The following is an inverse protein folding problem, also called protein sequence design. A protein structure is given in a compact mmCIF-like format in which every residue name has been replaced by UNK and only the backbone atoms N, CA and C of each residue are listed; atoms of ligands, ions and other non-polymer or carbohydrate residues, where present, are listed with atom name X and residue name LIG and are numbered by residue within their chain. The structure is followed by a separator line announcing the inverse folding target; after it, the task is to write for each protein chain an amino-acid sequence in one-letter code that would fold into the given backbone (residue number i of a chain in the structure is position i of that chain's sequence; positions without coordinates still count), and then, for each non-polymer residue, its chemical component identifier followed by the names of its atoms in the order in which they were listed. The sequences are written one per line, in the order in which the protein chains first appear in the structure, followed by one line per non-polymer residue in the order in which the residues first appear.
data_IF_285584019220
#
_entry.id   IF_285584019220
#
_cell.length_a   1.000
_cell.length_b   1.000
_cell.length_c   1.000
_cell.angle_alpha   90.00
_cell.angle_beta   90.00
_cell.angle_gamma   90.00
#
_symmetry.space_group_name_H-M   'P 1'
#
loop_
_entity.id
_entity.type
_entity.pdbx_description
1 polymer ?
#
# COMPACT_ATOMS: atom_id res chain seq x y z
N UNK A 1 -4.14 21.52 -13.40
CA UNK A 1 -5.32 20.80 -12.84
C UNK A 1 -6.01 19.46 -12.43
N UNK A 2 -5.43 18.88 -13.75
CA UNK A 2 -5.65 17.26 -13.85
C UNK A 2 -4.46 16.25 -13.03
N UNK A 3 -3.58 16.75 -12.83
CA UNK A 3 -2.43 15.98 -11.97
C UNK A 3 -2.68 16.17 -10.33
N UNK A 4 -3.82 17.25 -10.06
CA UNK A 4 -4.35 17.45 -8.59
C UNK A 4 -5.27 16.70 -8.41
N UNK A 5 -6.64 16.67 -9.41
CA UNK A 5 -7.99 15.73 -9.12
C UNK A 5 -7.50 14.49 -9.40
N UNK A 6 -6.46 13.93 -9.50
CA UNK A 6 -6.22 12.52 -9.93
C UNK A 6 -5.63 11.96 -8.56
N UNK A 7 -4.83 13.45 -7.75
CA UNK A 7 -3.95 12.73 -6.41
C UNK A 7 -5.25 12.91 -5.31
N UNK A 8 -5.97 13.81 -5.52
CA UNK A 8 -7.12 14.18 -5.03
C UNK A 8 -8.32 12.96 -4.78
N UNK A 9 -8.63 12.34 -5.79
CA UNK A 9 -9.12 11.01 -5.89
C UNK A 9 -8.69 10.27 -5.27
N UNK A 10 -7.34 9.92 -5.70
CA UNK A 10 -7.02 8.45 -4.98
C UNK A 10 -6.66 8.59 -3.71
N UNK A 11 -6.35 10.40 -2.66
CA UNK A 11 -6.63 10.46 -1.37
C UNK A 11 -7.72 10.50 -0.94
N UNK A 12 -8.65 10.41 -1.32
CA UNK A 12 -10.04 10.04 -1.03
C UNK A 12 -10.25 8.40 -1.05
N UNK A 13 -10.10 7.66 -1.85
CA UNK A 13 -10.27 6.45 -2.26
C UNK A 13 -9.00 5.64 -1.32
N UNK A 14 -8.03 5.83 -1.06
CA UNK A 14 -6.88 5.16 -0.04
C UNK A 14 -7.16 5.47 0.99
N UNK A 15 -7.75 6.52 1.56
CA UNK A 15 -8.26 7.19 2.68
C UNK A 15 -9.31 6.67 3.46
N UNK A 16 -10.43 6.35 2.26
CA UNK A 16 -11.69 5.98 2.49
C UNK A 16 -11.49 4.44 2.99
N UNK A 17 -10.66 3.72 2.38
CA UNK A 17 -9.95 2.06 3.09
C UNK A 17 -9.64 1.86 3.82
N UNK A 18 -8.83 3.08 3.82
CA UNK A 18 -7.95 3.30 5.74
C UNK A 18 -8.47 3.31 6.41
N UNK A 19 -9.60 4.17 6.26
CA UNK A 19 -10.76 4.01 8.09
C UNK A 19 -11.37 3.16 7.86
N UNK A 20 -12.01 2.31 6.97
CA UNK A 20 -12.95 1.37 7.43
C UNK A 20 -12.15 0.27 7.56
N UNK A 21 -10.56 -0.22 7.23
CA UNK A 21 -9.43 -1.18 7.78
C UNK A 21 -9.16 -0.80 9.11
N UNK A 22 -9.48 0.43 9.87
CA UNK A 22 -9.16 1.26 11.08
C UNK A 22 -10.09 0.36 11.85
N UNK A 23 -11.08 0.80 11.32
CA UNK A 23 -12.42 0.64 12.35
C UNK A 23 -12.72 -0.83 12.40
N UNK A 24 -12.39 -2.10 10.94
CA UNK A 24 -13.10 -3.14 11.35
C UNK A 24 -12.06 -4.48 11.46
N UNK A 25 -10.84 -4.17 11.41
CA UNK A 25 -9.38 -5.22 11.73
C UNK A 25 -8.88 -5.20 12.66
N UNK A 26 -8.55 -4.17 13.72
CA UNK A 26 -8.57 -4.23 14.62
C UNK A 26 -9.31 -4.90 16.10
N UNK A 27 -10.41 -5.08 15.49
CA UNK A 27 -11.61 -5.32 15.99
C UNK A 27 -11.84 -7.09 16.48
N UNK A 28 -10.91 -7.20 15.14
CA UNK A 28 -10.84 -9.04 15.46
C UNK A 28 -10.32 -9.54 16.30
N UNK A 29 -10.81 -11.09 16.94
CA UNK A 29 -10.00 -11.29 17.93
C UNK A 29 -8.85 -12.09 17.98
N UNK A 30 -8.55 -12.00 16.30
CA UNK A 30 -7.24 -12.51 16.01
C UNK A 30 -6.02 -11.66 15.08
N UNK A 31 -6.35 -10.51 15.56
CA UNK A 31 -5.53 -9.25 14.96
C UNK A 31 -3.91 -9.43 15.32
N UNK A 32 -3.76 -10.00 16.52
CA UNK A 32 -2.52 -9.76 17.11
C UNK A 32 -2.27 -10.90 18.55
N UNK A 33 -1.67 -11.55 18.50
CA UNK A 33 -0.29 -11.96 18.02
C UNK A 33 -0.76 -12.98 16.57
N UNK A 34 0.80 -12.96 15.83
CA UNK A 34 0.06 -13.72 14.47
C UNK A 34 -0.31 -14.97 14.20
N UNK A 35 -0.16 -15.64 15.63
CA UNK A 35 -0.08 -16.89 15.78
C UNK A 35 -1.59 -16.86 15.70
N UNK A 36 -2.50 -16.02 16.36
CA UNK A 36 -3.84 -16.32 15.86
C UNK A 36 -4.42 -16.50 14.40
N UNK A 37 -3.17 -16.03 14.02
CA UNK A 37 -4.11 -15.80 12.14
C UNK A 37 -4.44 -17.34 11.95
N UNK A 38 -3.41 -17.91 12.55
CA UNK A 38 -3.52 -19.39 11.66
C UNK A 38 -4.54 -20.53 13.27
N UNK A 39 -4.95 -20.36 14.01
CA UNK A 39 -5.95 -20.76 14.99
C UNK A 39 -7.33 -21.30 13.88
N UNK A 40 -7.22 -22.24 14.08
CA UNK A 40 -8.82 -22.75 13.39
C UNK A 40 -8.88 -23.02 12.16
N UNK A 41 -7.61 -23.20 11.63
CA UNK A 41 -7.31 -24.21 9.71
C UNK A 41 -7.67 -24.79 9.33
N UNK A 42 -6.74 -25.93 10.66
CA UNK A 42 -7.16 -27.40 10.22
C UNK A 42 -8.91 -28.00 10.53
N UNK A 43 -9.57 -27.14 11.84
CA UNK A 43 -10.73 -27.54 11.82
C UNK A 43 -12.31 -26.27 10.89
N UNK A 44 -11.48 -25.63 10.03
CA UNK A 44 -12.63 -24.88 8.86
C UNK A 44 -12.70 -23.46 9.79
N UNK A 45 -13.09 -23.48 10.97
CA UNK A 45 -13.35 -22.13 11.74
C UNK A 45 -13.05 -21.01 11.49
N UNK A 46 -11.83 -20.83 10.70
CA UNK A 46 -11.36 -19.31 10.42
C UNK A 46 -11.95 -19.13 9.38
N UNK A 47 -12.50 -20.22 8.58
CA UNK A 47 -13.00 -19.93 7.16
C UNK A 47 -14.52 -18.43 7.21
N UNK A 48 -15.01 -18.88 8.84
CA UNK A 48 -16.43 -18.01 8.74
C UNK A 48 -15.67 -16.48 8.69
N UNK A 49 -15.85 -15.52 7.97
CA UNK A 49 -15.56 -14.32 7.50
C UNK A 49 -16.66 -13.58 8.17
N UNK A 50 -16.22 -12.86 9.23
CA UNK A 50 -17.96 -11.61 9.49
C UNK A 50 -18.03 -10.88 8.18
N UNK A 51 -19.48 -10.32 8.20
CA UNK A 51 -20.07 -10.05 6.70
C UNK A 51 -19.34 -8.77 6.65
N UNK A 52 -18.99 -7.86 7.51
CA UNK A 52 -18.29 -6.78 6.88
C UNK A 52 -17.03 -6.40 7.02
N UNK A 53 -16.59 -7.72 7.36
CA UNK A 53 -14.81 -8.29 7.35
C UNK A 53 -14.71 -8.82 5.83
N UNK A 54 -15.82 -9.58 5.19
CA UNK A 54 -16.07 -9.88 4.14
C UNK A 54 -16.32 -8.89 3.12
N UNK A 55 -17.62 -8.19 3.18
CA UNK A 55 -17.20 -6.80 2.13
C UNK A 55 -15.77 -5.56 1.87
N UNK A 56 -15.69 -5.83 3.37
CA UNK A 56 -14.34 -4.75 3.19
C UNK A 56 -13.02 -5.75 2.32
N UNK A 57 -13.35 -7.46 2.30
CA UNK A 57 -12.35 -7.90 1.72
C UNK A 57 -12.15 -7.96 -0.23
N UNK A 58 -13.66 -8.06 -0.58
CA UNK A 58 -14.16 -7.91 -1.18
C UNK A 58 -14.03 -6.85 -2.19
N UNK A 59 -14.41 -5.55 -1.06
CA UNK A 59 -14.19 -4.22 -1.71
C UNK A 59 -12.42 -4.00 -2.41
N UNK A 60 -11.93 -4.50 -1.29
CA UNK A 60 -10.42 -4.24 -1.62
C UNK A 60 -10.03 -5.36 -3.43
N UNK A 61 -10.61 -6.30 -3.29
CA UNK A 61 -10.33 -6.98 -4.52
C UNK A 61 -11.21 -5.93 -6.08
N UNK A 62 -11.83 -5.46 -5.25
CA UNK A 62 -12.89 -5.09 -6.62
C UNK A 62 -11.54 -3.88 -6.95
N UNK A 63 -11.15 -2.90 -6.03
CA UNK A 63 -10.13 -2.21 -6.36
C UNK A 63 -8.99 -2.51 -6.47
N UNK A 64 -8.21 -3.76 -6.59
CA UNK A 64 -6.99 -4.20 -7.49
C UNK A 64 -7.72 -4.41 -8.35
N UNK A 65 -8.48 -5.18 -9.05
CA UNK A 65 -8.97 -5.37 -9.97
C UNK A 65 -8.76 -4.04 -11.19
N UNK A 66 -9.38 -3.35 -10.55
CA UNK A 66 -9.38 -2.05 -11.12
C UNK A 66 -8.20 -1.22 -11.50
N UNK A 67 -7.74 -1.24 -10.32
CA UNK A 67 -6.32 -0.59 -9.97
C UNK A 67 -5.00 -1.37 -11.58
N UNK A 68 -5.42 -2.97 -11.85
CA UNK A 68 -4.98 -3.77 -12.36
C UNK A 68 -5.22 -3.51 -14.03
N UNK A 69 -6.42 -2.61 -14.57
CA UNK A 69 -7.11 -2.43 -15.44
C UNK A 69 -6.28 -0.90 -15.82
N UNK A 70 -6.61 0.12 -14.59
CA UNK A 70 -6.41 1.10 -15.46
C UNK A 70 -4.85 1.00 -15.49
N UNK A 71 -3.65 0.98 -14.75
CA UNK A 71 -2.36 0.49 -15.41
C UNK A 71 -2.33 0.79 -16.96
N UNK A 72 -2.67 -0.42 -17.30
CA UNK A 72 -2.71 -0.66 -18.89
C UNK A 72 -3.72 0.00 -19.86
N UNK A 73 -4.34 1.11 -19.01
CA UNK A 73 -4.80 2.18 -19.47
C UNK A 73 -4.04 3.80 -19.42
N UNK A 74 -3.41 4.07 -18.14
CA UNK A 74 -2.27 4.98 -18.05
C UNK A 74 -1.39 5.08 -18.68
N UNK A 75 -0.77 6.59 -18.85
CA UNK A 75 0.22 6.40 -19.58
C UNK A 75 1.60 5.79 -19.14
N UNK A 76 2.82 5.24 -19.73
CA UNK A 76 3.69 4.56 -18.90
C UNK A 76 4.51 5.35 -18.22
N UNK A 77 4.87 5.34 -16.80
CA UNK A 77 5.57 5.93 -15.85
C UNK A 77 6.87 4.98 -15.60
N UNK A 78 8.05 5.83 -14.99
CA UNK A 78 9.42 4.92 -15.07
C UNK A 78 9.28 3.66 -14.30
N UNK A 79 7.91 3.59 -13.37
CA UNK A 79 8.33 2.33 -12.27
C UNK A 79 7.03 1.22 -12.55
N UNK A 80 6.58 1.91 -14.39
CA UNK A 80 5.58 0.85 -14.88
C UNK A 80 5.45 -0.91 -14.44
N UNK A 81 6.91 -1.09 -15.04
CA UNK A 81 6.83 -2.84 -14.56
C UNK A 81 6.76 -3.06 -13.30
N UNK A 82 7.28 -2.33 -11.99
CA UNK A 82 7.03 -2.40 -10.59
C UNK A 82 5.57 -2.63 -10.85
N UNK A 83 4.98 -1.41 -10.71
CA UNK A 83 3.46 -1.34 -10.72
C UNK A 83 2.98 -2.42 -11.30
N UNK A 84 3.39 -2.82 -13.18
CA UNK A 84 2.27 -3.94 -13.34
C UNK A 84 2.34 -5.36 -12.42
N UNK A 85 3.87 -5.64 -11.85
CA UNK A 85 3.99 -6.36 -11.18
C UNK A 85 3.14 -7.02 -10.12
N UNK A 86 3.31 -5.66 -9.04
CA UNK A 86 2.50 -5.25 -8.27
C UNK A 86 0.82 -5.63 -8.23
N UNK A 87 -0.12 -4.63 -9.18
CA UNK A 87 -1.02 -5.42 -9.57
C UNK A 87 -1.14 -6.73 -10.09
N UNK A 88 -0.65 -7.58 -10.92
CA UNK A 88 -0.44 -9.01 -10.78
C UNK A 88 -0.58 -9.80 -9.53
N UNK A 89 0.30 -9.72 -8.71
CA UNK A 89 0.67 -10.03 -7.56
C UNK A 89 -0.38 -10.03 -6.68
N UNK A 90 -0.77 -8.55 -6.37
CA UNK A 90 -1.93 -8.20 -5.63
C UNK A 90 -3.12 -9.01 -5.56
N UNK A 91 -3.68 -8.88 -7.02
CA UNK A 91 -4.79 -9.41 -7.23
C UNK A 91 -4.38 -11.34 -7.38
N UNK A 92 -3.61 -11.50 -7.78
CA UNK A 92 -3.00 -13.24 -7.32
C UNK A 92 -3.56 -13.27 -5.93
N UNK A 93 -2.85 -12.30 -5.09
CA UNK A 93 -2.80 -13.07 -3.62
C UNK A 93 -4.20 -12.82 -2.92
N UNK A 94 -5.42 -11.35 -2.94
CA UNK A 94 -6.14 -11.97 -2.92
C UNK A 94 -7.25 -12.50 -3.44
N UNK A 95 -7.01 -13.02 -4.78
CA UNK A 95 -7.92 -13.94 -4.90
C UNK A 95 -7.67 -15.52 -4.60
N UNK A 96 -6.16 -16.09 -4.32
CA UNK A 96 -5.80 -17.24 -4.12
C UNK A 96 -6.02 -16.98 -2.34
N UNK A 97 -5.80 -16.45 -2.07
CA UNK A 97 -6.18 -16.32 -0.30
C UNK A 97 -7.44 -16.28 0.45
N UNK A 98 -8.28 -15.97 -0.21
CA UNK A 98 -9.82 -15.67 -0.37
C UNK A 98 -9.98 -17.11 -1.02
N UNK A 99 -9.58 -18.03 -1.48
CA UNK A 99 -10.25 -19.43 -1.70
C UNK A 99 -9.81 -20.31 -1.63
N UNK A 100 -8.59 -20.39 -0.43
CA UNK A 100 -7.59 -21.13 0.48
C UNK A 100 -7.88 -20.73 1.79
N UNK A 101 -8.68 -19.86 2.30
CA UNK A 101 -8.93 -19.45 3.93
C UNK A 101 -7.62 -18.46 4.08
N UNK A 102 -6.99 -17.89 3.94
CA UNK A 102 -5.97 -16.71 4.09
C UNK A 102 -6.61 -15.69 4.41
N UNK A 103 -7.66 -15.13 4.37
CA UNK A 103 -8.53 -14.30 4.46
C UNK A 103 -7.76 -13.60 5.72
N UNK A 104 -7.66 -13.25 6.82
CA UNK A 104 -7.21 -13.45 8.02
C UNK A 104 -5.53 -12.49 8.05
N UNK A 105 -4.51 -12.71 7.22
CA UNK A 105 -3.83 -12.47 6.67
C UNK A 105 -3.55 -11.55 5.52
N UNK A 106 -4.73 -11.78 4.60
CA UNK A 106 -5.14 -10.73 3.51
C UNK A 106 -5.58 -9.15 4.33
N UNK A 107 -6.51 -9.56 5.41
CA UNK A 107 -6.72 -7.94 6.02
C UNK A 107 -5.81 -7.08 6.64
N UNK A 108 -4.97 -8.07 7.14
CA UNK A 108 -3.49 -7.41 8.07
C UNK A 108 -2.84 -6.70 6.57
N UNK A 109 -2.73 -7.30 5.81
CA UNK A 109 -1.54 -7.13 4.55
C UNK A 109 -1.96 -5.32 4.21
N UNK A 110 -3.59 -5.58 3.77
CA UNK A 110 -4.51 -4.59 3.01
C UNK A 110 -4.16 -3.42 4.42
N UNK A 111 -4.75 -3.63 5.50
CA UNK A 111 -3.93 -2.40 6.82
C UNK A 111 -2.60 -1.84 6.74
N UNK A 112 -1.59 -2.59 6.59
CA UNK A 112 -0.39 -2.30 6.42
C UNK A 112 0.22 -1.72 5.20
N UNK A 113 -0.36 -1.91 4.19
CA UNK A 113 0.26 -1.04 3.14
C UNK A 113 -0.71 0.20 2.75
N UNK A 114 -1.89 -0.52 2.65
CA UNK A 114 -2.50 1.29 1.43
C UNK A 114 -2.58 2.75 2.81
N UNK A 115 -2.59 2.73 4.20
CA UNK A 115 -2.17 3.68 4.64
C UNK A 115 -1.56 4.81 4.30
N UNK A 116 0.17 4.09 3.89
CA UNK A 116 1.17 5.16 3.86
C UNK A 116 0.95 5.86 2.52
N UNK A 117 -0.04 5.46 1.56
CA UNK A 117 -0.23 5.95 -0.03
C UNK A 117 -1.38 7.54 0.39
N UNK A 118 -1.95 7.06 1.46
CA UNK A 118 -2.85 8.59 1.76
C UNK A 118 -1.70 9.93 2.06
N UNK A 119 -1.06 9.96 3.04
CA UNK A 119 0.16 11.21 3.07
C UNK A 119 0.89 11.15 1.67
N UNK A 120 1.30 9.80 0.90
CA UNK A 120 1.64 9.79 -0.55
C UNK A 120 1.12 11.38 -1.54
N UNK A 121 -0.28 10.69 -1.74
CA UNK A 121 -1.57 11.37 -2.21
C UNK A 121 -1.54 13.17 -1.95
N UNK A 122 -1.29 13.13 -0.55
CA UNK A 122 -1.56 14.81 -0.03
C UNK A 122 -0.30 15.20 -0.23
N UNK A 123 0.81 15.02 0.12
CA UNK A 123 2.00 15.90 -0.32
C UNK A 123 2.41 16.42 -1.89
N UNK A 124 1.60 15.24 -2.94
CA UNK A 124 1.53 15.48 -4.09
C UNK A 124 0.50 16.73 -4.30
N UNK A 125 -0.58 16.63 -3.37
CA UNK A 125 -1.38 17.77 -3.68
C UNK A 125 -0.89 18.91 -3.40
N UNK A 126 -0.02 18.93 -2.33
CA UNK A 126 0.68 20.48 -1.55
C UNK A 126 1.46 21.10 -2.67
N UNK A 127 2.40 20.04 -3.07
CA UNK A 127 3.24 20.16 -4.39
C UNK A 127 2.43 20.95 -5.66
N UNK A 128 1.67 20.30 -5.98
CA UNK A 128 1.03 20.72 -7.37
C UNK A 128 0.30 22.29 -6.99
N UNK A 129 -0.41 22.55 -6.05
CA UNK A 129 -0.34 24.11 -5.72
C UNK A 129 0.63 24.85 -5.26
N UNK A 130 1.54 24.37 -5.05
CA UNK A 130 2.78 25.08 -4.59
C UNK A 130 3.60 25.67 -6.18
N UNK A 131 3.65 24.32 -6.98
CA UNK A 131 4.18 24.92 -8.49
C UNK A 131 2.68 25.71 -9.08
N UNK A 132 1.91 25.86 -9.51
CA UNK A 132 0.74 26.36 -9.39
C UNK A 132 0.69 27.69 -9.27
N UNK A 133 1.62 28.20 -7.72
CA UNK A 133 1.29 29.21 -7.44
C UNK A 133 2.56 29.90 -7.16
N UNK A 134 3.59 29.20 -7.28
CA UNK A 134 4.95 29.88 -7.69
C UNK A 134 5.03 31.37 -8.55
N UNK A 135 4.50 31.80 -9.34
CA UNK A 135 4.76 32.98 -10.31
C UNK A 135 3.86 34.10 -9.47
N UNK A 136 2.48 33.36 -9.22
CA UNK A 136 1.09 34.18 -8.54
C UNK A 136 1.27 34.57 -7.17
N UNK A 137 1.60 33.78 -6.12
CA UNK A 137 1.79 34.07 -5.08
C UNK A 137 2.66 33.02 -4.69
N UNK A 138 3.82 33.80 -3.82
CA UNK A 138 4.99 33.09 -3.50
C UNK A 138 5.21 32.95 -2.13
N UNK A 139 3.99 33.43 -1.66
CA UNK A 139 3.71 33.16 -0.07
C UNK A 139 3.24 32.03 0.07
N UNK A 140 1.89 31.61 -0.16
CA UNK A 140 1.19 30.26 -0.77
C UNK A 140 2.31 29.29 -0.83
N UNK A 141 3.01 29.51 -1.54
CA UNK A 141 3.63 28.35 -2.91
C UNK A 141 4.85 27.97 -1.53
N UNK A 142 5.44 28.77 -0.97
CA UNK A 142 5.91 28.35 0.03
C UNK A 142 5.66 27.92 0.78
N UNK A 143 4.37 28.32 1.84
CA UNK A 143 3.70 27.46 2.91
C UNK A 143 3.16 25.87 1.96
N UNK A 144 2.86 26.01 0.92
CA UNK A 144 2.15 24.60 0.35
C UNK A 144 4.06 23.62 0.12
N UNK A 145 4.86 24.31 -0.35
CA UNK A 145 6.04 23.35 -0.06
C UNK A 145 6.53 22.79 0.55
N UNK A 146 6.49 23.52 2.02
CA UNK A 146 6.52 23.22 3.53
C UNK A 146 5.96 22.11 3.98
N UNK A 147 4.46 21.90 3.50
CA UNK A 147 3.20 21.48 3.79
C UNK A 147 4.00 19.87 3.35
N UNK A 148 3.90 20.29 1.33
CA UNK A 148 4.47 18.91 1.05
C UNK A 148 5.70 18.35 1.78
N UNK A 149 6.62 18.94 2.19
CA UNK A 149 7.61 18.50 2.67
C UNK A 149 7.81 17.58 4.24
N UNK A 150 7.03 18.10 4.35
CA UNK A 150 6.66 17.78 6.11
C UNK A 150 5.74 16.39 5.99
N UNK A 151 4.47 16.30 5.34
CA UNK A 151 3.84 15.81 4.68
C UNK A 151 4.55 13.99 4.00
N UNK A 152 5.74 14.64 2.83
CA UNK A 152 6.65 13.70 2.57
C UNK A 152 7.04 12.78 3.46
N UNK A 153 8.07 13.41 4.94
CA UNK A 153 8.38 13.12 6.28
C UNK A 153 7.80 12.05 6.64
N UNK A 154 6.12 12.62 6.95
CA UNK A 154 5.58 11.23 7.51
C UNK A 154 5.46 10.76 6.93
N UNK A 155 5.51 10.30 5.68
CA UNK A 155 5.04 9.19 4.79
C UNK A 155 6.09 7.95 4.71
N UNK A 156 7.49 8.95 4.70
CA UNK A 156 8.61 8.05 5.10
C UNK A 156 8.73 7.42 6.13
N UNK A 157 8.54 8.11 7.29
CA UNK A 157 8.05 7.12 8.95
C UNK A 157 7.24 5.92 8.55
N UNK A 158 6.07 6.28 7.90
CA UNK A 158 4.86 5.56 7.77
C UNK A 158 5.28 4.37 6.90
N UNK A 159 5.37 5.08 5.86
CA UNK A 159 6.34 3.54 5.30
C UNK A 159 7.38 2.23 5.83
N UNK A 160 8.52 2.97 6.60
CA UNK A 160 9.19 2.34 7.32
C UNK A 160 8.56 1.74 8.20
N UNK A 161 7.58 1.84 9.22
CA UNK A 161 6.69 1.21 10.24
C UNK A 161 6.00 0.09 9.70
N UNK A 162 5.04 0.70 8.73
CA UNK A 162 4.48 -0.70 8.40
C UNK A 162 4.49 -1.64 7.37
N UNK A 163 5.67 -0.79 6.09
CA UNK A 163 5.95 -1.80 5.06
C UNK A 163 7.19 -2.08 5.32
N UNK A 164 8.29 -1.76 6.20
CA UNK A 164 9.68 -2.30 6.11
C UNK A 164 9.44 -2.98 7.74
N UNK A 165 8.64 -2.43 8.94
CA UNK A 165 8.87 -3.42 9.80
C UNK A 165 7.98 -3.96 10.18
N UNK A 166 6.78 -3.82 9.97
CA UNK A 166 5.73 -4.98 10.38
C UNK A 166 5.36 -5.93 8.87
N UNK A 167 5.22 -5.41 7.91
CA UNK A 167 5.20 -5.90 6.63
C UNK A 167 5.72 -7.41 6.81
N UNK A 168 7.42 -7.70 6.85
CA UNK A 168 8.19 -8.70 6.82
C UNK A 168 7.82 -9.86 8.07
N UNK A 169 7.19 -9.17 8.95
CA UNK A 169 6.14 -9.94 10.14
C UNK A 169 5.89 -11.04 10.02
N UNK A 170 4.59 -10.35 8.92
CA UNK A 170 3.49 -11.24 8.20
C UNK A 170 4.06 -12.22 7.05
N UNK A 171 5.24 -11.56 6.51
CA UNK A 171 5.86 -13.08 5.38
C UNK A 171 6.94 -14.03 6.26
N UNK A 172 7.16 -13.71 7.33
CA UNK A 172 7.70 -14.73 8.58
C UNK A 172 6.52 -15.47 9.22
N UNK A 173 5.69 -14.65 9.58
CA UNK A 173 4.72 -15.91 9.51
C UNK A 173 3.58 -16.95 9.19
N UNK A 174 3.57 -16.35 7.48
CA UNK A 174 2.56 -17.12 6.55
C UNK A 174 4.01 -18.02 6.25
N UNK A 175 5.16 -17.71 6.59
CA UNK A 175 6.48 -18.77 5.85
C UNK A 175 6.66 -19.84 6.99
N UNK A 176 6.78 -19.36 8.59
CA UNK A 176 7.36 -20.10 9.20
C UNK A 176 6.15 -20.33 10.34
N UNK A 177 5.79 -20.00 10.81
CA UNK A 177 4.27 -20.16 11.01
C UNK A 177 3.21 -20.82 11.13
N UNK A 178 2.63 -20.55 9.48
CA UNK A 178 2.06 -21.12 8.91
C UNK A 178 2.13 -22.87 8.41
N UNK A 179 3.37 -23.08 8.92
CA UNK A 179 3.81 -24.54 8.62
C UNK A 179 3.30 -25.63 9.63
N UNK A 180 2.88 -24.58 10.88
CA UNK A 180 2.31 -25.83 11.89
C UNK A 180 1.27 -25.82 12.10
N UNK A 181 0.21 -25.09 10.81
CA UNK A 181 -1.29 -25.36 10.95
C UNK A 181 -2.43 -26.20 10.01
N UNK A 182 -1.15 -26.28 8.82
CA UNK A 182 -1.73 -27.14 7.67
C UNK A 182 -0.26 -27.75 7.10
N UNK A 183 -0.70 -28.30 5.89
CA UNK A 183 -0.10 -29.35 5.23
C UNK A 183 0.75 -28.45 4.23
N UNK A 184 1.83 -28.61 3.97
CA UNK A 184 2.36 -27.65 2.97
C UNK A 184 1.82 -28.47 1.26
N UNK A 185 0.92 -27.42 1.01
CA UNK A 185 0.48 -27.53 -0.66
C UNK A 185 0.82 -26.36 -1.29
N UNK A 186 0.75 -26.29 -2.86
CA UNK A 186 0.66 -25.72 -3.33
C UNK A 186 -0.07 -24.38 -3.66
N UNK A 187 -1.11 -24.17 -2.97
CA UNK A 187 -1.89 -22.92 -2.76
C UNK A 187 -0.65 -21.89 -1.97
N UNK A 188 -0.55 -22.33 -1.17
CA UNK A 188 0.13 -22.00 0.38
C UNK A 188 1.25 -21.20 0.01
N UNK A 189 2.40 -22.32 -0.66
CA UNK A 189 3.80 -22.19 -1.47
C UNK A 189 3.40 -20.57 -2.57
N UNK A 190 2.39 -20.92 -2.80
CA UNK A 190 2.19 -19.78 -3.96
C UNK A 190 1.99 -18.12 -3.06
N UNK A 191 1.10 -18.28 -2.22
CA UNK A 191 0.83 -17.57 -1.22
C UNK A 191 1.64 -16.57 -0.60
N UNK A 192 2.67 -17.52 0.03
CA UNK A 192 4.24 -17.04 0.79
C UNK A 192 5.19 -16.17 -0.71
N UNK A 193 5.43 -17.53 -1.52
CA UNK A 193 5.95 -16.59 -2.55
C UNK A 193 5.19 -15.46 -2.93
N UNK A 194 3.99 -14.91 -3.14
CA UNK A 194 3.29 -13.65 -3.52
C UNK A 194 3.37 -12.65 -2.51
N UNK A 195 3.89 -12.99 -1.28
CA UNK A 195 3.95 -12.14 -0.26
C UNK A 195 5.58 -11.95 -0.14
N UNK A 196 6.09 -12.29 -0.33
CA UNK A 196 7.82 -12.36 -0.55
C UNK A 196 8.00 -11.39 -1.96
N UNK A 197 7.38 -11.70 -2.74
CA UNK A 197 7.36 -10.55 -3.92
C UNK A 197 6.81 -9.16 -3.56
N UNK A 198 6.06 -9.46 -3.19
CA UNK A 198 5.26 -7.81 -2.71
C UNK A 198 6.62 -6.84 -1.78
N UNK A 199 6.87 -7.90 -0.63
CA UNK A 199 7.98 -7.09 -0.24
C UNK A 199 9.50 -6.99 -0.50
N UNK A 200 9.59 -7.72 -1.69
CA UNK A 200 10.22 -6.69 -2.63
C UNK A 200 10.32 -5.75 -3.00
N UNK A 201 8.90 -5.85 -3.48
CA UNK A 201 8.28 -4.02 -4.35
C UNK A 201 8.18 -3.11 -3.35
N UNK A 202 8.08 -3.43 -2.13
CA UNK A 202 8.07 -2.40 -0.88
C UNK A 202 9.57 -1.78 -0.22
N UNK A 203 10.31 -2.83 -0.84
CA UNK A 203 11.74 -2.47 -0.33
C UNK A 203 12.04 -1.77 -1.28
N UNK A 204 12.05 -1.90 -2.93
CA UNK A 204 12.23 -1.00 -4.05
C UNK A 204 11.70 0.75 -3.96
N UNK A 205 10.28 0.26 -3.56
CA UNK A 205 9.84 1.89 -3.54
C UNK A 205 10.32 2.91 -2.11
N UNK A 206 10.75 1.95 -0.99
CA UNK A 206 11.34 2.36 0.14
C UNK A 206 12.61 3.24 -0.59
N UNK A 207 13.68 2.49 -1.20
CA UNK A 207 14.80 2.94 -1.71
C UNK A 207 14.76 4.36 -2.26
N UNK A 208 13.71 4.03 -3.16
CA UNK A 208 13.46 5.99 -4.04
C UNK A 208 12.93 6.42 -2.83
N UNK A 209 11.72 6.29 -1.62
CA UNK A 209 11.53 7.20 -1.04
C UNK A 209 12.92 8.09 0.11
N UNK A 210 13.89 6.96 0.07
CA UNK A 210 15.06 7.45 0.77
C UNK A 210 15.73 8.22 0.04
N UNK A 211 16.10 8.17 -1.43
CA UNK A 211 16.72 8.75 -2.02
C UNK A 211 15.95 10.10 -2.30
N UNK A 212 14.79 10.53 -2.48
CA UNK A 212 14.07 11.64 -2.31
C UNK A 212 14.41 12.40 -1.12
N UNK A 213 14.31 11.71 0.16
CA UNK A 213 14.18 12.31 1.56
C UNK A 213 16.47 12.51 1.72
N UNK A 214 16.89 11.78 1.41
CA UNK A 214 18.28 12.43 1.14
C UNK A 214 18.48 13.71 0.47
N UNK A 215 17.97 13.81 -0.87
CA UNK A 215 18.16 14.83 -1.94
C UNK A 215 17.71 15.96 -1.20
N UNK A 216 16.44 16.68 -0.34
CA UNK A 216 16.26 17.11 0.34
C UNK A 216 17.27 17.39 1.35
N UNK A 217 17.36 16.91 2.19
CA UNK A 217 18.29 17.16 2.84
C UNK A 217 20.18 17.93 2.62
N UNK A 218 20.30 17.14 2.11
CA UNK A 218 21.45 17.63 1.15
C UNK A 218 21.55 19.06 0.18
N UNK A 219 20.70 19.14 -0.76
CA UNK A 219 20.27 19.80 -2.15
C UNK A 219 19.42 20.95 -1.75
N UNK A 220 18.60 21.27 -0.20
CA UNK A 220 18.15 22.19 0.80
C UNK A 220 16.55 22.31 -0.41
N UNK A 221 16.65 21.25 -1.47
CA UNK A 221 15.34 21.40 -2.55
C UNK A 221 14.24 20.40 -2.13
N UNK A 222 12.87 20.93 -2.06
CA UNK A 222 11.78 20.09 -1.94
C UNK A 222 11.86 18.94 -2.32
N UNK A 223 10.90 18.26 -1.79
CA UNK A 223 10.29 16.76 -2.41
C UNK A 223 9.74 16.68 -3.65
N UNK A 224 10.62 15.85 -4.32
CA UNK A 224 10.59 16.02 -5.92
C UNK A 224 10.01 14.01 -6.43
N UNK A 225 9.01 13.89 -6.67
CA UNK A 225 8.43 12.62 -7.34
C UNK A 225 9.42 12.20 -8.75
N UNK A 226 9.95 11.28 -8.49
CA UNK A 226 10.71 10.94 -9.43
C UNK A 226 10.56 9.64 -10.46
N UNK A 227 9.20 9.09 -9.87
CA UNK A 227 8.69 8.45 -10.84
C UNK A 227 7.39 9.14 -11.96
N UNK A 228 7.30 10.32 -11.83
CA UNK A 228 6.69 10.67 -13.00
C UNK A 228 6.44 11.60 -13.98
N UNK A 229 7.96 11.75 -14.41
CA UNK A 229 9.03 12.77 -15.05
C UNK A 229 8.74 12.55 -16.60
N UNK A 230 7.97 11.19 -16.99
CA UNK A 230 7.23 11.03 -18.42
C UNK A 230 5.85 11.56 -18.73
N UNK A 231 5.22 12.51 -18.09
CA UNK A 231 3.96 13.07 -18.24
C UNK A 231 4.04 14.46 -19.22
N UNK A 232 4.94 14.66 -19.59
CA UNK A 232 5.59 15.80 -20.48
C UNK A 232 5.48 16.05 -21.59
N UNK A 233 5.68 14.97 -22.48
CA UNK A 233 5.35 14.68 -23.91
C UNK A 233 3.59 14.88 -24.10
#
# INVERSE_FOLDING_TARGET
VTKFSQAAMECLIYGSFTLLGARIVPRQPWIWPSKHWWIGFSSGSHAAMRDDLRCYYLLYGARYVQGALSVLLEPKRKDFVEMQLHHVVTVAVVAISYLHGWNRIGCVVMVLLDPADVPLHVAKMFKYVADARERRDRGLARVCTFCADRVFELLAVFFLVTRISMYPYVCWSAHVEATRYFPKGVPEWTCVGLLWTLYGLQCYWFFLIIKVAIKMLVSGGGAEDNRSDDEDD
#
